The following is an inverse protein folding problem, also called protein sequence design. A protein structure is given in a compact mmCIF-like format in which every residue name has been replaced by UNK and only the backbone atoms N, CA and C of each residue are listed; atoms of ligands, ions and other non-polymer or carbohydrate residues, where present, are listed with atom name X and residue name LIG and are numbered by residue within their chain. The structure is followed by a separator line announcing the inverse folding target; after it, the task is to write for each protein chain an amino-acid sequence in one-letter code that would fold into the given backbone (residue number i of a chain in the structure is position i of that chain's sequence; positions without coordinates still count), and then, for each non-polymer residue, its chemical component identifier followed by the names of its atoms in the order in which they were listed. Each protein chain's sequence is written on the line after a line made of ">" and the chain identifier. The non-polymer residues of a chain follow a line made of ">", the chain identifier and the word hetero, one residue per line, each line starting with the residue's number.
data_IF_512284711790
#
_entry.id   IF_512284711790
#
_cell.length_a   1.000
_cell.length_b   1.000
_cell.length_c   1.000
_cell.angle_alpha   90.00
_cell.angle_beta   90.00
_cell.angle_gamma   90.00
#
_symmetry.space_group_name_H-M   'P 1'
#
loop_
_entity.id
_entity.type
_entity.pdbx_description
1 polymer ?
#
# COMPACT_ATOMS: atom_id res chain seq x y z
N UNK A 1 15.54 3.09 -25.81
CA UNK A 1 15.26 4.63 -25.19
C UNK A 1 16.47 5.12 -25.20
N UNK A 2 16.54 6.17 -25.10
CA UNK A 2 17.83 6.71 -25.05
C UNK A 2 18.62 7.27 -23.32
N UNK A 3 20.14 6.93 -23.41
CA UNK A 3 20.55 7.39 -22.39
C UNK A 3 20.15 8.34 -21.16
N UNK A 4 20.02 9.50 -22.10
CA UNK A 4 19.62 10.90 -21.39
C UNK A 4 18.28 10.92 -21.02
N UNK A 5 17.33 9.59 -21.31
CA UNK A 5 15.92 10.13 -20.80
C UNK A 5 15.25 9.90 -19.33
N UNK A 6 15.09 10.57 -19.46
CA UNK A 6 14.51 10.61 -17.77
C UNK A 6 12.93 11.20 -17.06
N UNK A 7 12.72 10.68 -18.53
CA UNK A 7 10.93 11.40 -18.47
C UNK A 7 10.00 10.72 -17.94
N UNK A 8 10.28 9.73 -18.22
CA UNK A 8 9.06 8.62 -17.85
C UNK A 8 9.71 7.59 -17.27
N UNK A 9 8.67 6.88 -15.86
CA UNK A 9 8.82 6.23 -14.33
C UNK A 9 7.53 5.26 -14.52
N UNK A 10 7.81 3.77 -14.84
CA UNK A 10 8.65 3.01 -14.72
C UNK A 10 9.83 3.26 -16.40
N UNK A 11 11.38 3.25 -16.00
CA UNK A 11 12.04 3.07 -16.93
C UNK A 11 12.10 2.17 -17.49
N UNK A 12 13.91 1.48 -17.70
CA UNK A 12 13.68 0.11 -18.40
C UNK A 12 14.21 -1.16 -16.74
N UNK A 13 13.87 -2.22 -17.09
CA UNK A 13 13.39 -3.24 -16.79
C UNK A 13 14.89 -3.74 -16.40
N UNK A 14 15.54 -4.81 -15.38
CA UNK A 14 16.52 -5.86 -15.52
C UNK A 14 16.69 -6.72 -16.44
N UNK A 15 17.82 -7.38 -17.03
CA UNK A 15 17.77 -7.91 -17.85
C UNK A 15 17.02 -9.38 -16.86
N UNK A 16 17.63 -9.70 -15.44
CA UNK A 16 17.06 -10.79 -14.74
C UNK A 16 15.70 -10.74 -14.71
N UNK A 17 14.75 -9.44 -14.31
CA UNK A 17 13.45 -9.50 -14.41
C UNK A 17 13.10 -10.14 -15.57
N UNK A 18 13.04 -10.03 -16.53
CA UNK A 18 13.02 -10.33 -18.16
C UNK A 18 13.07 -11.85 -18.45
N UNK A 19 14.07 -12.06 -17.66
CA UNK A 19 14.24 -13.55 -17.49
C UNK A 19 13.05 -14.30 -17.40
N UNK A 20 13.32 -13.85 -15.51
CA UNK A 20 11.92 -14.41 -14.39
C UNK A 20 10.46 -14.21 -15.08
N UNK A 21 10.17 -12.86 -15.86
CA UNK A 21 9.02 -12.98 -16.57
C UNK A 21 8.66 -13.63 -17.93
N UNK A 22 9.55 -14.23 -18.60
CA UNK A 22 9.76 -15.20 -19.35
C UNK A 22 9.45 -16.46 -19.08
N UNK A 23 10.25 -17.00 -17.97
CA UNK A 23 10.02 -18.40 -17.41
C UNK A 23 9.09 -19.01 -16.44
N UNK A 24 8.32 -17.65 -15.73
CA UNK A 24 7.06 -17.51 -15.15
C UNK A 24 5.83 -17.61 -16.11
N UNK A 25 5.76 -16.66 -17.37
CA UNK A 25 4.81 -16.98 -18.47
C UNK A 25 4.57 -18.27 -19.44
N UNK A 26 6.08 -18.83 -19.40
CA UNK A 26 5.98 -20.17 -20.02
C UNK A 26 5.51 -21.21 -19.33
N UNK A 27 5.39 -21.27 -18.10
CA UNK A 27 4.99 -21.87 -16.52
C UNK A 27 3.55 -22.07 -16.55
N UNK A 28 3.48 -20.57 -16.79
CA UNK A 28 1.99 -20.18 -16.32
C UNK A 28 1.69 -20.67 -15.00
N UNK A 29 2.11 -20.21 -13.91
CA UNK A 29 1.32 -20.72 -12.35
C UNK A 29 0.25 -20.07 -12.22
N UNK A 30 -0.47 -20.65 -11.12
CA UNK A 30 -1.72 -20.18 -11.15
C UNK A 30 -0.76 -19.72 -9.16
N UNK A 31 -1.02 -18.48 -8.96
CA UNK A 31 -0.45 -18.18 -7.47
C UNK A 31 -1.02 -17.75 -6.69
N UNK A 32 -2.65 -18.26 -6.45
CA UNK A 32 -3.63 -18.04 -5.54
C UNK A 32 -3.22 -18.29 -3.99
N UNK A 33 -3.10 -19.59 -4.37
CA UNK A 33 -3.07 -20.73 -3.41
C UNK A 33 -2.02 -21.67 -3.59
N UNK A 34 -1.33 -22.09 -2.37
CA UNK A 34 -0.15 -23.23 -1.89
C UNK A 34 -0.43 -24.43 -2.77
N UNK A 35 -2.09 -24.96 -2.74
CA UNK A 35 -2.25 -26.47 -3.40
C UNK A 35 -2.13 -26.46 -4.58
N UNK A 36 -2.43 -25.04 -5.28
CA UNK A 36 -1.90 -25.29 -7.15
C UNK A 36 -0.16 -24.75 -7.61
N UNK A 37 0.28 -23.49 -6.48
CA UNK A 37 1.94 -23.23 -6.97
C UNK A 37 2.40 -23.67 -5.64
N UNK A 38 2.85 -24.55 -4.90
CA UNK A 38 3.11 -24.83 -3.58
C UNK A 38 4.97 -23.71 -3.14
N UNK A 39 5.74 -23.69 -4.82
CA UNK A 39 7.00 -23.31 -4.50
C UNK A 39 6.83 -21.84 -5.10
N UNK A 40 5.44 -20.97 -5.85
CA UNK A 40 5.14 -19.67 -5.82
C UNK A 40 4.75 -19.22 -4.62
N UNK A 41 4.05 -19.72 -3.83
CA UNK A 41 3.42 -19.64 -2.40
C UNK A 41 4.65 -18.88 -1.71
N UNK A 42 5.85 -19.79 -1.85
CA UNK A 42 6.73 -20.26 -0.40
C UNK A 42 7.78 -18.95 -0.92
N UNK A 43 7.73 -18.90 -2.74
CA UNK A 43 8.82 -17.38 -2.81
C UNK A 43 8.33 -15.81 -2.40
N UNK A 44 6.71 -16.26 -2.89
CA UNK A 44 6.39 -14.35 -2.16
C UNK A 44 6.02 -14.04 -1.28
N UNK A 45 5.78 -15.49 -0.70
CA UNK A 45 5.87 -15.01 1.09
C UNK A 45 6.52 -14.69 1.83
N UNK A 46 7.93 -15.40 1.01
CA UNK A 46 9.34 -15.00 1.91
C UNK A 46 9.73 -13.44 1.31
N UNK A 47 9.34 -13.30 -0.04
CA UNK A 47 9.58 -11.92 -0.54
C UNK A 47 8.73 -10.32 0.16
N UNK A 48 7.68 -11.12 0.46
CA UNK A 48 6.44 -9.98 1.96
C UNK A 48 7.18 -10.42 3.06
N UNK A 49 7.28 -11.03 3.45
CA UNK A 49 8.41 -10.69 4.72
C UNK A 49 9.49 -10.76 4.76
N UNK A 50 10.52 -10.68 3.45
CA UNK A 50 11.66 -9.39 3.23
C UNK A 50 11.40 -7.98 3.28
N UNK A 51 10.17 -7.90 2.44
CA UNK A 51 9.82 -6.09 1.99
C UNK A 51 9.03 -5.98 3.61
N UNK A 52 8.41 -6.93 4.09
CA UNK A 52 8.09 -6.04 5.56
C UNK A 52 9.25 -5.91 6.48
N UNK A 53 10.54 -6.58 6.61
CA UNK A 53 11.40 -6.57 7.55
C UNK A 53 12.17 -5.12 6.97
N UNK A 54 11.93 -5.07 6.02
CA UNK A 54 12.70 -3.45 5.52
C UNK A 54 12.23 -2.92 5.90
N UNK A 55 10.92 -2.10 5.53
CA UNK A 55 10.09 -1.47 6.05
C UNK A 55 9.85 -1.24 7.71
N UNK A 56 10.28 -1.87 8.64
CA UNK A 56 10.46 -2.38 9.99
C UNK A 56 9.22 -2.49 10.59
N UNK A 57 8.24 -3.36 9.70
CA UNK A 57 6.98 -3.94 10.62
C UNK A 57 6.74 -4.94 11.21
N UNK A 58 6.34 -5.08 12.64
CA UNK A 58 6.47 -5.82 13.47
C UNK A 58 5.79 -7.87 12.96
N UNK A 59 6.20 -8.23 13.84
CA UNK A 59 5.58 -10.02 13.34
C UNK A 59 4.53 -9.70 13.08
N UNK A 60 3.34 -10.54 12.38
CA UNK A 60 1.95 -10.71 12.07
C UNK A 60 1.97 -9.54 10.71
N UNK A 61 3.05 -8.65 10.40
CA UNK A 61 2.67 -7.86 9.31
C UNK A 61 2.89 -9.03 7.98
N UNK A 62 2.03 -8.44 6.54
CA UNK A 62 1.72 -9.16 5.34
C UNK A 62 1.34 -8.10 4.39
N UNK A 63 1.36 -8.71 3.49
CA UNK A 63 0.46 -8.30 2.10
C UNK A 63 0.37 -9.08 0.83
N UNK A 64 0.34 -8.70 -0.14
CA UNK A 64 0.84 -9.40 -1.67
C UNK A 64 1.11 -8.78 -2.76
N UNK A 65 1.53 -9.33 -3.87
CA UNK A 65 1.54 -9.16 -5.42
C UNK A 65 0.85 -8.41 -5.53
N UNK A 66 0.29 -7.25 -6.48
CA UNK A 66 -0.59 -6.65 -7.50
C UNK A 66 -0.08 -6.18 -8.44
N UNK A 67 -0.68 -6.21 -9.70
CA UNK A 67 -0.48 -5.31 -10.70
C UNK A 67 -0.08 -3.77 -10.51
N UNK A 68 -0.40 -2.82 -9.66
CA UNK A 68 0.39 -2.11 -9.98
C UNK A 68 0.35 -1.18 -8.75
N UNK A 69 1.05 0.13 -8.17
CA UNK A 69 0.70 0.96 -7.46
C UNK A 69 -1.13 1.37 -7.25
N UNK A 70 -1.87 1.56 -8.10
CA UNK A 70 -3.15 1.84 -8.08
C UNK A 70 -4.16 0.79 -7.41
N UNK A 71 -3.66 -0.65 -7.75
CA UNK A 71 -4.03 -1.73 -6.90
C UNK A 71 -3.72 -2.06 -5.60
N UNK A 72 -2.97 -1.79 -5.23
CA UNK A 72 -2.01 -1.52 -4.14
C UNK A 72 -2.61 -0.34 -3.10
N UNK A 73 -2.72 0.26 -3.77
CA UNK A 73 -3.86 1.74 -2.86
C UNK A 73 -4.62 0.95 -2.92
N UNK A 74 -5.78 0.81 -3.94
CA UNK A 74 -6.91 0.65 -3.38
C UNK A 74 -7.04 -0.32 -2.52
N UNK A 75 -6.40 -1.68 -2.07
CA UNK A 75 -6.07 -2.98 -1.68
C UNK A 75 -6.20 -2.12 -0.26
N UNK A 76 -5.06 -1.32 0.14
CA UNK A 76 -5.10 -0.68 1.52
C UNK A 76 -5.91 0.24 2.08
N UNK A 77 -6.77 1.00 0.75
CA UNK A 77 -7.55 1.60 1.42
C UNK A 77 -8.69 1.16 1.85
N UNK A 78 -9.14 0.24 0.88
CA UNK A 78 -10.59 -0.75 1.40
C UNK A 78 -9.92 -1.44 2.93
N UNK A 79 -8.96 -1.71 2.89
CA UNK A 79 -8.51 -2.45 4.46
C UNK A 79 -8.70 -1.53 5.65
N UNK A 80 -8.17 -0.23 5.34
CA UNK A 80 -8.68 0.67 6.35
C UNK A 80 -10.11 1.09 6.27
N UNK A 81 -10.69 1.41 5.34
CA UNK A 81 -12.18 1.10 4.94
C UNK A 81 -12.70 0.54 6.14
N UNK A 82 -12.77 -0.69 5.73
CA UNK A 82 -13.38 -1.68 6.42
C UNK A 82 -12.95 -1.91 8.39
N UNK A 83 -11.15 -1.45 8.21
CA UNK A 83 -10.88 -1.40 10.36
C UNK A 83 -11.78 -0.34 10.87
N UNK A 84 -11.47 0.71 10.03
CA UNK A 84 -12.33 2.02 10.47
C UNK A 84 -13.78 2.72 10.69
N UNK A 85 -14.06 2.30 9.40
CA UNK A 85 -15.92 2.68 8.99
C UNK A 85 -16.81 0.86 9.27
N UNK A 86 -17.07 0.79 10.73
CA UNK A 86 -17.78 -0.15 11.28
C UNK A 86 -19.10 0.23 10.16
N UNK A 87 -19.64 0.98 10.79
CA UNK A 87 -21.14 1.22 9.95
C UNK A 87 -21.33 1.63 8.44
N UNK A 88 -22.56 1.83 8.54
CA UNK A 88 -23.18 2.27 6.90
C UNK A 88 -23.10 3.95 7.18
N UNK A 89 -23.42 4.38 8.36
CA UNK A 89 -23.22 5.97 8.75
C UNK A 89 -21.72 6.54 9.24
N UNK A 90 -20.75 5.73 9.72
CA UNK A 90 -19.59 6.00 9.64
C UNK A 90 -18.79 6.57 8.02
N UNK A 91 -19.55 4.95 7.25
CA UNK A 91 -18.92 6.05 6.04
C UNK A 91 -19.58 6.66 5.58
N UNK A 92 -20.68 7.06 5.49
CA UNK A 92 -21.24 8.39 5.26
C UNK A 92 -20.82 9.57 5.77
N UNK A 93 -20.16 9.48 7.20
CA UNK A 93 -19.10 10.58 7.77
C UNK A 93 -18.42 10.37 7.33
N UNK A 94 -17.78 9.71 6.54
CA UNK A 94 -16.23 9.56 6.51
C UNK A 94 -15.02 10.78 6.13
N UNK A 95 -14.07 10.88 6.16
CA UNK A 95 -13.09 11.81 5.42
C UNK A 95 -11.66 11.51 5.80
N UNK A 96 -11.07 11.26 4.32
CA UNK A 96 -9.44 10.91 4.45
C UNK A 96 -9.06 11.62 3.95
N UNK A 97 -7.55 12.13 4.13
CA UNK A 97 -6.43 13.33 4.30
C UNK A 97 -5.66 12.94 2.80
N UNK A 98 -5.16 13.88 2.03
CA UNK A 98 -4.24 13.64 0.92
C UNK A 98 -3.59 15.05 1.00
N UNK A 99 -2.50 14.94 0.65
CA UNK A 99 -1.52 16.32 0.21
C UNK A 99 -1.97 16.79 -1.44
N UNK A 100 -1.96 17.89 -1.36
CA UNK A 100 -2.07 18.32 -3.01
C UNK A 100 -0.79 17.63 -4.17
N UNK A 101 0.16 16.78 -3.26
CA UNK A 101 0.98 15.87 -3.83
C UNK A 101 0.66 14.53 -4.43
N UNK A 102 -0.89 14.23 -3.69
CA UNK A 102 -1.04 12.93 -3.67
C UNK A 102 -1.28 12.47 -5.28
N UNK A 103 -0.58 10.93 -5.48
CA UNK A 103 -1.19 10.65 -6.83
C UNK A 103 -2.47 10.45 -7.15
N UNK A 104 -2.85 10.49 -8.48
CA UNK A 104 -4.63 10.31 -8.66
C UNK A 104 -5.21 8.97 -8.71
N UNK A 105 -4.04 8.01 -8.32
CA UNK A 105 -4.59 6.34 -7.90
C UNK A 105 -5.43 6.32 -6.97
N UNK A 106 -5.18 7.57 -5.48
CA UNK A 106 -5.47 7.22 -4.38
C UNK A 106 -7.06 7.73 -4.72
N UNK A 107 -7.30 9.03 -5.01
CA UNK A 107 -8.64 9.41 -5.06
C UNK A 107 -9.43 8.80 -5.95
N UNK A 108 -8.75 8.20 -7.07
CA UNK A 108 -9.35 6.79 -8.16
C UNK A 108 -9.96 5.78 -7.21
N UNK A 109 -8.32 5.40 -6.38
CA UNK A 109 -9.33 4.38 -5.56
C UNK A 109 -10.42 4.54 -4.73
N UNK A 110 -10.45 5.37 -3.88
CA UNK A 110 -11.09 6.14 -3.11
C UNK A 110 -12.44 5.99 -3.74
N UNK A 111 -12.98 6.73 -4.73
CA UNK A 111 -14.31 6.89 -5.62
C UNK A 111 -14.43 5.34 -5.86
N UNK A 112 -13.38 4.30 -6.36
CA UNK A 112 -14.07 3.06 -6.55
C UNK A 112 -14.10 2.13 -5.54
N UNK A 113 -14.08 2.25 -4.67
CA UNK A 113 -14.23 2.08 -3.01
C UNK A 113 -15.73 2.49 -2.30
N UNK A 114 -16.13 3.82 -3.32
CA UNK A 114 -17.82 4.22 -2.72
C UNK A 114 -17.53 5.35 -1.97
N UNK A 115 -16.03 6.04 -2.44
CA UNK A 115 -15.73 7.53 -1.70
C UNK A 115 -16.30 8.84 -2.49
N UNK A 116 -17.02 9.57 -2.01
CA UNK A 116 -17.58 10.77 -2.44
C UNK A 116 -16.02 11.82 -2.54
N UNK A 117 -16.28 12.97 -3.65
CA UNK A 117 -15.32 13.83 -3.62
C UNK A 117 -15.39 14.82 -2.17
N UNK A 118 -16.63 15.08 -1.96
CA UNK A 118 -16.32 15.55 -0.82
C UNK A 118 -15.42 15.38 0.52
N UNK A 119 -15.50 13.53 0.40
CA UNK A 119 -14.26 12.82 1.38
C UNK A 119 -13.63 12.79 1.22
N UNK A 120 -12.96 13.38 0.04
CA UNK A 120 -11.59 13.91 0.02
C UNK A 120 -10.59 15.18 0.46
N UNK A 121 -10.03 15.39 1.35
CA UNK A 121 -9.78 16.60 1.56
C UNK A 121 -8.22 17.02 1.35
N UNK A 122 -8.00 17.86 1.01
CA UNK A 122 -6.91 18.41 -0.14
C UNK A 122 -6.26 18.80 1.43
N UNK A 123 -4.87 18.48 1.79
CA UNK A 123 -4.17 19.45 2.54
C UNK A 123 -2.90 19.85 1.66
N UNK A 124 -2.57 21.22 2.36
CA UNK A 124 -1.33 21.87 1.41
C UNK A 124 -0.31 21.49 1.15
N UNK A 125 1.05 21.83 0.91
CA UNK A 125 2.28 21.71 0.99
C UNK A 125 3.05 22.66 1.39
N UNK A 126 3.84 22.88 1.94
CA UNK A 126 4.90 23.48 2.40
C UNK A 126 5.45 23.86 1.32
N UNK A 127 6.84 24.63 1.34
CA UNK A 127 7.58 24.93 0.12
C UNK A 127 8.62 24.11 -0.72
N UNK A 128 9.11 22.74 0.06
CA UNK A 128 9.40 21.46 -0.23
C UNK A 128 8.45 20.23 -0.42
N UNK A 129 7.21 20.96 -0.90
CA UNK A 129 6.20 19.89 -1.29
C UNK A 129 5.75 18.97 -0.46
N UNK A 130 5.92 19.09 0.85
CA UNK A 130 5.69 17.89 1.60
C UNK A 130 4.11 18.64 2.53
N UNK A 131 3.41 17.40 3.15
CA UNK A 131 2.10 17.53 3.90
C UNK A 131 2.41 18.14 4.49
N UNK A 132 1.45 19.47 5.11
CA UNK A 132 1.44 20.17 6.19
C UNK A 132 0.65 20.01 7.68
N UNK A 133 1.58 19.36 8.07
CA UNK A 133 1.01 18.53 8.91
C UNK A 133 -0.02 19.48 10.76
N UNK A 134 0.15 20.74 10.15
CA UNK A 134 -0.32 21.43 11.21
C UNK A 134 -1.62 21.79 10.92
N UNK A 135 -1.56 22.06 9.17
CA UNK A 135 -3.01 22.12 8.28
C UNK A 135 -4.09 20.83 8.88
N UNK A 136 -3.02 19.36 8.53
CA UNK A 136 -3.38 18.44 8.76
C UNK A 136 -4.60 18.65 9.83
N UNK A 137 -3.79 18.24 11.37
CA UNK A 137 -4.56 18.56 12.31
C UNK A 137 -5.54 19.34 12.68
N UNK A 138 -5.12 20.33 12.21
CA UNK A 138 -6.49 21.80 12.19
C UNK A 138 -7.48 21.06 11.70
N UNK A 139 -7.52 20.76 10.55
CA UNK A 139 -8.50 19.93 9.41
C UNK A 139 -9.23 18.63 10.13
N UNK A 140 -7.83 17.61 10.66
CA UNK A 140 -8.96 17.14 11.67
C UNK A 140 -10.09 17.61 12.64
N UNK A 141 -9.13 18.40 13.50
CA UNK A 141 -10.22 18.72 15.09
C UNK A 141 -11.37 19.46 14.20
N UNK A 142 -11.17 20.27 12.99
CA UNK A 142 -12.62 21.27 13.05
C UNK A 142 -13.42 19.82 11.74
N UNK A 143 -13.30 18.95 11.51
CA UNK A 143 -14.24 17.74 11.08
C UNK A 143 -14.84 17.33 11.98
N UNK A 144 -14.16 16.66 13.11
CA UNK A 144 -14.88 15.87 14.15
C UNK A 144 -15.25 17.16 14.97
N UNK A 145 -15.25 18.21 14.81
CA UNK A 145 -16.20 18.87 15.25
C UNK A 145 -17.64 19.13 14.66
N UNK A 146 -17.44 19.22 13.37
CA UNK A 146 -18.84 19.04 12.63
C UNK A 146 -19.43 18.01 12.76
N UNK A 147 -19.06 16.79 13.56
CA UNK A 147 -19.91 15.04 13.46
C UNK A 147 -19.48 14.51 12.42
N UNK A 148 -18.36 14.93 11.59
CA UNK A 148 -17.40 14.22 10.67
C UNK A 148 -16.38 13.28 10.89
N UNK A 149 -16.43 11.90 10.59
CA UNK A 149 -15.48 10.87 10.93
C UNK A 149 -13.98 10.85 9.95
N UNK A 150 -13.01 11.37 10.68
CA UNK A 150 -12.01 11.09 10.57
C UNK A 150 -11.37 9.58 9.94
N UNK A 151 -10.77 9.17 9.10
CA UNK A 151 -10.33 7.45 9.02
C UNK A 151 -9.16 6.94 8.63
N UNK A 152 -8.42 8.21 7.65
CA UNK A 152 -7.25 7.89 7.36
C UNK A 152 -6.77 9.13 6.64
N UNK A 153 -5.34 8.99 6.91
CA UNK A 153 -4.42 9.56 5.96
C UNK A 153 -3.95 9.06 5.15
N UNK A 154 -3.51 9.51 4.13
CA UNK A 154 -2.28 8.84 2.80
C UNK A 154 -1.22 9.76 2.61
N UNK A 155 -0.18 9.52 3.30
CA UNK A 155 0.98 9.89 3.24
C UNK A 155 1.44 9.55 1.93
N UNK A 156 2.70 10.18 1.04
CA UNK A 156 3.63 10.51 -0.35
C UNK A 156 4.97 9.94 0.09
N UNK A 157 5.97 8.73 0.19
CA UNK A 157 7.18 8.68 0.03
C UNK A 157 8.09 8.72 -0.96
N UNK A 158 8.09 9.80 -1.54
CA UNK A 158 8.58 10.26 -2.96
C UNK A 158 7.36 10.11 -3.98
N UNK A 159 7.00 11.58 -4.15
CA UNK A 159 5.63 12.02 -5.21
C UNK A 159 6.12 12.48 -6.21
N UNK A 160 4.75 11.85 -7.32
CA UNK A 160 5.41 11.56 -8.80
C UNK A 160 5.88 12.95 -9.73
N UNK A 161 5.48 14.26 -8.56
CA UNK A 161 6.37 15.23 -9.71
C UNK A 161 7.29 16.13 -8.61
N UNK A 162 7.69 15.68 -7.54
CA UNK A 162 8.71 16.63 -7.55
C UNK A 162 9.57 15.61 -6.34
N UNK A 163 9.41 13.90 -5.77
CA UNK A 163 10.21 13.16 -5.55
C UNK A 163 10.01 13.18 -3.96
N UNK A 164 9.28 14.21 -3.36
CA UNK A 164 9.52 14.59 -1.54
C UNK A 164 8.58 13.83 -1.11
N UNK A 165 8.70 13.47 0.25
CA UNK A 165 8.58 12.79 1.33
C UNK A 165 7.57 13.67 1.95
N UNK A 166 6.61 13.46 2.34
CA UNK A 166 5.45 13.56 3.24
C UNK A 166 6.55 13.80 5.02
N UNK A 167 6.18 14.36 6.43
CA UNK A 167 6.86 14.19 7.45
C UNK A 167 5.69 12.97 7.81
N UNK A 168 6.53 11.96 7.93
CA UNK A 168 5.85 10.52 7.64
C UNK A 168 5.71 10.33 9.82
N UNK A 169 6.62 10.67 10.34
CA UNK A 169 6.92 10.49 11.69
C UNK A 169 5.89 11.54 12.46
N UNK A 170 5.36 12.33 12.10
CA UNK A 170 4.80 13.60 12.55
C UNK A 170 3.26 13.20 12.36
N UNK A 171 2.84 12.75 10.80
CA UNK A 171 1.64 12.43 10.35
C UNK A 171 1.29 10.92 11.36
N UNK A 172 2.35 10.19 10.98
CA UNK A 172 2.06 8.54 12.16
C UNK A 172 1.73 9.17 13.81
N UNK A 173 2.05 10.46 14.20
CA UNK A 173 1.98 10.77 16.02
C UNK A 173 0.30 11.29 15.09
N UNK A 174 0.06 11.91 14.57
CA UNK A 174 -1.20 12.85 14.87
C UNK A 174 -2.37 11.72 13.86
N UNK A 175 -2.05 10.40 13.28
CA UNK A 175 -2.95 9.40 13.08
C UNK A 175 -3.30 8.98 14.45
N UNK A 176 -2.13 8.56 15.42
CA UNK A 176 -2.41 7.93 16.35
C UNK A 176 -3.09 8.26 17.35
N UNK A 177 -3.05 9.58 17.32
CA UNK A 177 -3.80 10.77 18.50
C UNK A 177 -5.33 10.43 17.93
N UNK A 178 -5.81 10.41 16.86
CA UNK A 178 -7.29 10.24 16.46
C UNK A 178 -7.57 9.08 15.65
N UNK A 179 -6.73 8.34 16.63
CA UNK A 179 -7.33 6.66 15.72
C UNK A 179 -7.86 6.18 14.45
N UNK A 180 -6.93 6.78 13.54
CA UNK A 180 -6.80 6.42 12.25
C UNK A 180 -5.56 6.11 11.37
N UNK A 181 -6.28 5.64 10.07
CA UNK A 181 -5.16 4.33 9.18
C UNK A 181 -4.40 5.87 9.23
N UNK A 182 -3.14 5.09 9.13
CA UNK A 182 -1.91 5.86 7.92
C UNK A 182 -1.50 4.91 7.23
N UNK A 183 -1.95 4.89 5.68
CA UNK A 183 -1.48 4.55 4.66
C UNK A 183 -0.13 5.21 3.89
N UNK A 184 0.90 5.12 3.43
CA UNK A 184 2.36 5.41 3.00
C UNK A 184 1.78 5.35 1.31
N UNK A 185 1.90 6.00 0.11
CA UNK A 185 2.14 6.19 -1.19
C UNK A 185 3.70 5.56 -1.37
N UNK A 186 4.29 4.64 -0.91
CA UNK A 186 5.65 4.00 -1.90
C UNK A 186 5.95 3.73 -2.65
N UNK A 187 5.10 3.59 -3.77
CA UNK A 187 5.03 3.18 -4.99
C UNK A 187 5.90 3.49 -5.61
N UNK A 188 6.92 4.64 -5.69
CA UNK A 188 8.85 5.18 -6.08
C UNK A 188 8.98 4.48 -4.94
N UNK A 189 9.15 5.66 -3.80
CA UNK A 189 9.85 5.99 -3.15
C UNK A 189 10.60 5.40 -1.91
N UNK A 190 9.71 3.97 -1.42
CA UNK A 190 9.71 2.74 -0.74
C UNK A 190 10.92 1.91 -1.13
N UNK A 191 11.52 2.01 -2.32
CA UNK A 191 13.00 1.60 -3.04
C UNK A 191 14.23 2.32 -2.18
N UNK A 192 13.73 3.15 -1.56
CA UNK A 192 14.86 3.92 -1.20
C UNK A 192 15.31 3.39 0.38
N UNK A 193 14.25 2.27 1.35
CA UNK A 193 14.41 1.31 1.77
C UNK A 193 15.40 0.51 1.71
N UNK A 194 15.96 0.08 0.31
CA UNK A 194 17.30 -0.86 0.28
C UNK A 194 18.12 -0.20 0.26
N UNK A 195 18.31 1.25 0.39
CA UNK A 195 19.56 1.70 0.78
C UNK A 195 20.39 2.17 2.03
N UNK A 196 21.31 1.50 2.13
CA UNK A 196 21.84 2.01 3.94
C UNK A 196 22.26 3.52 4.02
N UNK A 197 22.04 4.74 3.29
CA UNK A 197 22.49 5.54 3.11
C UNK A 197 21.01 6.64 3.08
N UNK A 198 20.30 6.31 2.07
CA UNK A 198 19.04 6.95 1.44
C UNK A 198 17.67 6.17 2.79
N UNK A 199 17.83 5.03 3.11
CA UNK A 199 16.56 4.49 4.07
C UNK A 199 16.07 5.47 5.06
N UNK A 200 16.77 6.15 5.98
CA UNK A 200 16.56 7.53 6.65
C UNK A 200 15.62 8.55 5.87
N UNK A 201 15.64 8.56 4.47
CA UNK A 201 14.44 9.87 3.69
C UNK A 201 12.98 9.14 4.77
N UNK A 202 12.87 8.16 4.17
CA UNK A 202 11.66 7.44 4.98
C UNK A 202 11.42 6.92 6.69
N UNK A 203 12.13 7.84 7.68
CA UNK A 203 11.82 7.21 8.87
C UNK A 203 10.42 7.88 9.34
N UNK A 204 9.95 7.32 9.80
CA UNK A 204 8.54 6.91 10.05
C UNK A 204 7.68 5.72 9.17
N UNK A 205 8.90 5.08 8.19
CA UNK A 205 7.79 4.46 7.25
C UNK A 205 7.47 2.89 8.40
N UNK A 206 7.70 2.78 9.37
CA UNK A 206 7.51 1.70 9.95
C UNK A 206 6.35 1.65 10.84
N UNK A 207 5.81 3.26 11.12
CA UNK A 207 4.57 3.72 12.01
C UNK A 207 3.53 3.07 11.06
N UNK A 208 3.32 3.48 9.93
CA UNK A 208 2.06 3.46 9.33
C UNK A 208 1.43 1.72 9.24
N UNK A 209 0.39 1.86 8.93
CA UNK A 209 -0.79 0.55 9.11
C UNK A 209 -0.80 -0.26 7.84
N UNK A 210 -0.19 0.99 6.79
CA UNK A 210 0.08 0.47 5.24
C UNK A 210 1.26 0.81 4.04
N UNK A 211 1.77 -0.15 3.58
CA UNK A 211 2.58 0.88 2.17
C UNK A 211 2.35 0.33 0.96
N UNK A 212 2.05 0.97 -0.37
CA UNK A 212 2.02 0.54 -1.10
C UNK A 212 3.69 0.86 -1.79
N UNK A 213 4.27 -0.24 -2.68
CA UNK A 213 5.61 -0.03 -3.33
C UNK A 213 5.71 -0.57 -4.61
N UNK A 214 6.25 -0.30 -5.70
CA UNK A 214 5.83 -0.69 -7.17
C UNK A 214 7.40 -1.28 -7.63
N UNK A 215 7.44 -2.55 -7.29
CA UNK A 215 8.64 -3.03 -7.69
C UNK A 215 9.19 -3.29 -9.03
N UNK A 216 8.30 -2.82 -10.24
CA UNK A 216 8.49 -2.46 -11.25
C UNK A 216 8.88 -1.28 -11.88
N UNK A 217 9.01 -0.02 -10.45
CA UNK A 217 9.35 1.15 -10.99
C UNK A 217 11.06 1.23 -10.80
N UNK A 218 11.28 1.77 -9.38
CA UNK A 218 12.83 1.71 -9.18
C UNK A 218 13.81 0.44 -8.99
N UNK A 219 12.65 -1.17 -8.82
CA UNK A 219 13.31 -2.23 -8.84
C UNK A 219 13.83 -2.27 -9.52
N UNK A 220 13.27 -2.18 -11.01
CA UNK A 220 13.70 -2.16 -12.56
C UNK A 220 13.08 -3.75 -12.83
N UNK A 221 11.80 -3.97 -12.20
CA UNK A 221 11.23 -5.43 -12.02
C UNK A 221 10.65 -5.30 -13.72
N UNK A 222 9.75 -6.24 -14.19
CA UNK A 222 9.18 -5.85 -15.67
C UNK A 222 7.54 -5.59 -14.92
N UNK A 223 6.85 -4.94 -15.79
CA UNK A 223 5.59 -4.77 -15.41
C UNK A 223 4.37 -5.24 -15.09
N UNK A 224 3.44 -4.75 -13.99
CA UNK A 224 2.88 -5.63 -13.09
C UNK A 224 3.38 -6.88 -11.97
N UNK A 225 3.97 -5.48 -11.65
CA UNK A 225 4.99 -6.56 -9.96
C UNK A 225 4.31 -5.18 -9.24
N UNK A 226 3.80 -5.20 -8.59
CA UNK A 226 3.51 -4.30 -7.23
C UNK A 226 3.35 -5.02 -5.99
N UNK A 227 3.52 -4.28 -4.68
CA UNK A 227 3.10 -5.13 -3.34
C UNK A 227 2.43 -4.14 -2.53
N UNK A 228 1.29 -4.59 -1.76
CA UNK A 228 0.67 -4.07 -0.68
C UNK A 228 1.26 -4.54 0.20
N UNK A 229 2.02 -3.84 1.20
CA UNK A 229 2.46 -4.09 2.56
C UNK A 229 1.58 -3.53 3.71
N UNK A 230 0.82 -4.47 4.67
CA UNK A 230 -0.16 -4.27 5.67
C UNK A 230 0.70 -4.40 7.13
N UNK A 231 0.58 -4.04 8.03
CA UNK A 231 1.21 -3.75 9.63
C UNK A 231 0.94 -5.32 10.03
N UNK A 232 -0.43 -5.42 10.08
CA UNK A 232 -1.61 -6.43 10.80
C UNK A 232 -2.08 -6.78 9.70
N UNK A 233 -1.59 -8.50 8.82
CA UNK A 233 -2.43 -9.05 7.77
C UNK A 233 -3.37 -9.42 8.02
N UNK A 234 -4.39 -9.46 8.80
CA UNK A 234 -5.63 -9.84 9.60
C UNK A 234 -6.40 -8.74 8.99
N UNK A 235 -6.12 -7.64 8.87
CA UNK A 235 -6.91 -6.69 8.21
C UNK A 235 -7.13 -6.74 6.79
N UNK A 236 -6.22 -7.38 5.87
CA UNK A 236 -6.74 -7.75 4.61
C UNK A 236 -7.44 -9.21 4.56
N UNK A 237 -7.13 -9.84 5.28
CA UNK A 237 -8.05 -11.18 5.23
C UNK A 237 -9.58 -10.68 6.05
N UNK A 238 -10.27 -9.85 6.83
CA UNK A 238 -11.02 -9.57 7.40
C UNK A 238 -11.98 -8.20 6.12
N UNK A 239 -11.31 -7.56 5.01
CA UNK A 239 -11.94 -7.16 3.96
C UNK A 239 -12.18 -8.23 2.81
N UNK A 240 -10.93 -9.18 2.40
CA UNK A 240 -11.26 -10.26 1.23
C UNK A 240 -11.49 -11.30 1.35
N UNK A 241 -11.37 -11.66 2.81
CA UNK A 241 -11.17 -13.31 2.27
C UNK A 241 -13.21 -13.77 2.20
N UNK A 242 -13.70 -14.10 1.47
CA UNK A 242 -14.94 -14.73 1.26
C UNK A 242 -15.87 -15.68 1.69
N UNK A 243 -14.79 -16.59 2.56
CA UNK A 243 -15.34 -17.71 3.29
C UNK A 243 -14.91 -16.98 4.91
N UNK A 244 -15.99 -17.21 5.59
CA UNK A 244 -15.78 -17.20 7.05
C UNK A 244 -15.30 -17.78 8.06
N UNK A 245 -15.68 -19.09 7.68
CA UNK A 245 -15.10 -20.55 8.36
C UNK A 245 -13.24 -20.30 7.97
N UNK A 246 -12.77 -19.75 6.97
CA UNK A 246 -11.57 -19.85 6.75
C UNK A 246 -10.74 -19.23 7.88
N UNK A 247 -11.43 -17.92 8.36
CA UNK A 247 -11.37 -17.05 9.27
C UNK A 247 -11.05 -17.53 11.15
N UNK A 248 -11.38 -18.30 11.09
CA UNK A 248 -11.57 -19.08 12.34
C UNK A 248 -10.11 -20.19 12.35
N UNK A 249 -10.23 -20.89 11.17
CA UNK A 249 -8.68 -21.47 10.85
C UNK A 249 -7.27 -21.04 10.54
N UNK A 250 -7.66 -19.38 10.41
CA UNK A 250 -6.48 -18.40 10.11
C UNK A 250 -6.10 -17.91 11.30
N UNK A 251 -6.90 -17.58 12.17
CA UNK A 251 -6.53 -17.32 13.94
C UNK A 251 -5.93 -19.09 14.73
N UNK A 252 -6.18 -19.99 14.00
CA UNK A 252 -5.34 -21.04 14.63
C UNK A 252 -3.93 -21.05 13.93
N UNK A 253 -3.75 -20.68 12.90
CA UNK A 253 -2.43 -21.00 11.80
C UNK A 253 -2.62 -19.91 10.64
N UNK A 254 -1.66 -19.16 11.09
CA UNK A 254 -0.93 -18.09 9.85
C UNK A 254 -0.70 -18.56 8.32
N UNK A 255 -0.15 -19.79 8.73
CA UNK A 255 0.24 -20.60 7.60
C UNK A 255 -1.19 -21.39 6.40
N UNK A 256 -2.50 -21.15 7.22
CA UNK A 256 -3.53 -21.07 6.15
C UNK A 256 -3.38 -20.17 5.69
N UNK A 257 -3.51 -18.87 5.76
CA UNK A 257 -4.21 -17.84 4.89
C UNK A 257 -3.89 -17.53 3.13
N UNK A 258 -4.19 -17.89 2.33
CA UNK A 258 -3.73 -17.90 1.04
C UNK A 258 -3.68 -16.15 0.44
N UNK A 259 -3.27 -16.27 -0.49
CA UNK A 259 -3.00 -15.16 -1.46
C UNK A 259 -4.39 -14.73 -1.87
N UNK A 260 -5.57 -15.39 -2.15
CA UNK A 260 -6.72 -14.85 -2.67
C UNK A 260 -7.89 -13.99 -1.37
N UNK A 261 -7.54 -14.73 -0.12
CA UNK A 261 -7.88 -14.52 1.11
C UNK A 261 -7.18 -12.59 1.60
N UNK A 262 -6.67 -12.27 0.46
CA UNK A 262 -5.71 -10.81 1.00
C UNK A 262 -5.69 -9.67 0.20
N UNK A 263 -7.06 -10.38 -1.18
CA UNK A 263 -7.12 -8.74 -2.07
C UNK A 263 -8.09 -9.21 -3.30
N UNK A 264 -8.46 -8.67 -3.86
CA UNK A 264 -9.32 -8.61 -4.54
C UNK A 264 -9.49 -9.44 -5.78
N UNK A 265 -8.18 -10.22 -6.27
CA UNK A 265 -7.81 -11.27 -7.17
C UNK A 265 -8.09 -12.71 -6.84
N UNK A 266 -8.99 -13.29 -6.86
CA UNK A 266 -9.37 -15.11 -6.54
C UNK A 266 -8.03 -15.76 -7.82
N UNK A 267 -7.94 -15.20 -9.18
CA UNK A 267 -7.13 -15.78 -10.27
C UNK A 267 -5.60 -14.75 -10.34
N UNK A 268 -4.77 -15.26 -10.17
CA UNK A 268 -4.05 -14.29 -10.17
C UNK A 268 -2.41 -14.91 -10.66
N UNK A 269 -1.63 -13.95 -11.13
CA UNK A 269 -0.31 -14.62 -12.45
C UNK A 269 1.11 -14.54 -11.00
N UNK A 270 2.11 -15.32 -10.87
CA UNK A 270 3.07 -15.47 -10.23
C UNK A 270 3.82 -13.76 -9.98
N UNK A 271 3.43 -12.61 -9.39
CA UNK A 271 4.09 -11.40 -9.62
C UNK A 271 5.43 -11.73 -8.88
N UNK A 272 5.64 -12.41 -7.88
CA UNK A 272 6.70 -12.24 -6.77
C UNK A 272 8.26 -12.93 -7.87
N UNK A 273 8.04 -13.46 -9.07
CA UNK A 273 8.80 -14.39 -9.54
C UNK A 273 9.72 -13.44 -10.79
N UNK A 274 9.43 -12.19 -10.83
CA UNK A 274 9.98 -11.48 -12.08
C UNK A 274 11.18 -11.06 -11.56
#
# INVERSE_FOLDING_TARGET
>A
QHPRSFACIPYSMSLISWMGDVMTNAVNPHASCKLNSPTVDKVEKNLIKWMCSLAGYPNGCGGLFVSGGSLANLTALTAARDAKLLSFEDRRRAVVYVSAQTHSSVAKGLHIIGFANDQIHIISTDSDFRMNVTELEAEIEKNISEGKKPFAVVASAGTTNTGSVDPLRDIAGICKKYDMWMHIDGAYGASALLSETHRRELDGVELSDSLSWDAHKWMQQTYGCSVVLVRNRNQLVNSFAAHPEYLKDAEASPEAVEFWDLGPELTRPARGLK
#
